data_IF_878930200890
#
_entry.id   IF_878930200890
#
_cell.length_a   1.000
_cell.length_b   1.000
_cell.length_c   1.000
_cell.angle_alpha   90.00
_cell.angle_beta   90.00
_cell.angle_gamma   90.00
#
_symmetry.space_group_name_H-M   'P 1'
#
loop_
_entity.id
_entity.type
_entity.pdbx_description
1 polymer ?
#
# COMPACT_ATOMS: atom_id res chain seq x y z
N UNK A 1 74.81 -1.20 -10.84
CA UNK A 1 73.79 -0.04 -10.31
C UNK A 1 72.61 -0.07 -10.95
N UNK A 2 71.77 -1.15 -10.12
CA UNK A 2 70.18 -0.94 -10.90
C UNK A 2 69.61 -0.40 -9.79
N UNK A 3 68.39 0.59 -10.19
CA UNK A 3 67.79 1.59 -9.34
C UNK A 3 66.41 0.74 -10.02
N UNK A 4 66.12 -0.38 -8.79
CA UNK A 4 64.52 -0.36 -8.82
C UNK A 4 63.65 0.91 -8.48
N UNK A 5 62.92 0.86 -9.14
CA UNK A 5 61.90 1.98 -9.42
C UNK A 5 60.60 1.03 -8.56
N UNK A 6 60.35 1.12 -7.58
CA UNK A 6 58.99 0.77 -6.78
C UNK A 6 57.75 1.61 -7.80
N UNK A 7 56.54 0.99 -8.07
CA UNK A 7 55.87 1.41 -8.76
C UNK A 7 54.91 1.35 -7.48
N UNK A 8 54.90 2.72 -7.05
CA UNK A 8 53.48 3.21 -6.10
C UNK A 8 52.64 2.81 -6.63
N UNK A 9 51.70 1.59 -6.57
CA UNK A 9 50.11 1.86 -6.75
C UNK A 9 49.52 2.43 -6.11
N UNK A 10 48.90 3.36 -6.58
CA UNK A 10 47.88 4.59 -6.22
C UNK A 10 46.82 3.96 -5.27
N UNK A 11 46.72 4.82 -4.11
CA UNK A 11 45.65 3.75 -3.00
C UNK A 11 44.48 4.57 -2.66
N UNK A 12 43.96 5.41 -4.30
CA UNK A 12 42.77 5.62 -4.66
C UNK A 12 41.87 4.83 -5.08
N UNK A 13 41.93 3.74 -5.10
CA UNK A 13 41.10 3.08 -6.39
C UNK A 13 40.11 1.76 -5.57
N UNK A 14 40.67 1.85 -4.05
CA UNK A 14 39.14 1.53 -3.17
C UNK A 14 38.40 2.46 -3.00
N UNK A 15 37.35 2.19 -3.74
CA UNK A 15 35.69 3.05 -3.40
C UNK A 15 35.59 3.17 -1.95
N UNK A 16 35.85 4.11 -1.14
CA UNK A 16 35.39 3.75 0.48
C UNK A 16 34.00 3.32 0.22
N UNK A 17 33.33 2.07 0.07
CA UNK A 17 31.96 1.79 0.31
C UNK A 17 31.26 2.29 1.71
N UNK A 18 31.84 3.18 2.65
CA UNK A 18 31.77 3.61 3.65
C UNK A 18 31.01 4.93 3.63
N UNK A 19 30.85 5.76 2.65
CA UNK A 19 30.43 6.83 1.85
C UNK A 19 29.69 6.72 0.75
N UNK A 20 28.83 5.77 -0.06
CA UNK A 20 27.79 5.74 -0.19
C UNK A 20 26.45 5.85 0.43
N UNK A 21 25.98 6.86 0.64
CA UNK A 21 25.02 7.65 1.38
C UNK A 21 23.84 6.80 1.19
N UNK A 22 22.92 6.30 2.33
CA UNK A 22 21.92 5.64 2.19
C UNK A 22 20.89 6.10 0.83
N UNK A 23 20.59 7.21 0.65
CA UNK A 23 20.27 7.32 -0.25
C UNK A 23 20.64 7.36 -2.17
N UNK A 24 21.77 7.23 -2.25
CA UNK A 24 22.38 6.50 -2.92
C UNK A 24 22.46 4.95 -3.38
N UNK A 25 22.13 4.40 -2.13
CA UNK A 25 21.59 3.20 -1.93
C UNK A 25 20.51 2.86 -2.36
N UNK A 26 19.30 3.65 -1.89
CA UNK A 26 17.98 3.54 -2.31
C UNK A 26 17.87 3.79 -3.44
N UNK A 27 18.28 5.03 -4.31
CA UNK A 27 18.10 5.03 -5.50
C UNK A 27 18.65 3.79 -6.48
N UNK A 28 19.42 3.25 -6.53
CA UNK A 28 19.69 1.78 -6.76
C UNK A 28 18.52 1.11 -6.90
N UNK A 29 17.79 1.04 -5.84
CA UNK A 29 16.71 -0.27 -5.53
C UNK A 29 15.46 -0.46 -6.77
N UNK A 30 15.31 -1.12 -7.39
CA UNK A 30 14.18 -1.35 -8.45
C UNK A 30 12.98 -1.01 -7.57
N UNK A 31 11.69 -0.60 -8.36
CA UNK A 31 10.78 -0.57 -7.63
C UNK A 31 9.90 -1.62 -6.48
N UNK A 32 10.35 -2.62 -6.86
CA UNK A 32 9.95 -4.21 -5.93
C UNK A 32 10.54 -3.81 -4.54
N UNK A 33 11.50 -3.61 -4.58
CA UNK A 33 12.81 -3.60 -3.79
C UNK A 33 12.53 -2.47 -3.08
N UNK A 34 11.71 -1.63 -3.57
CA UNK A 34 12.05 -0.04 -2.71
C UNK A 34 10.24 -0.44 -1.93
N UNK A 35 9.48 -0.58 -2.81
CA UNK A 35 8.40 -1.30 -1.70
C UNK A 35 8.55 -2.79 -0.44
N UNK A 36 9.33 -3.40 -1.04
CA UNK A 36 9.98 -4.35 -0.08
C UNK A 36 10.51 -3.54 1.10
N UNK A 37 11.13 -2.99 1.15
CA UNK A 37 11.89 -1.73 2.31
C UNK A 37 10.84 -0.98 2.97
N UNK A 38 10.25 -0.54 2.19
CA UNK A 38 8.78 0.03 3.04
C UNK A 38 8.02 -0.82 3.80
N UNK A 39 7.74 -2.22 3.17
CA UNK A 39 6.87 -2.60 3.86
C UNK A 39 7.32 -2.73 5.12
N UNK A 40 9.17 -3.66 5.09
CA UNK A 40 9.48 -3.71 6.38
C UNK A 40 9.71 -2.12 7.57
N UNK A 41 9.47 -1.19 7.00
CA UNK A 41 9.52 0.08 7.40
C UNK A 41 8.01 0.17 8.48
N UNK A 42 7.14 -0.16 7.46
CA UNK A 42 5.98 -0.02 8.14
C UNK A 42 5.11 -1.20 8.93
N UNK A 43 6.26 -2.12 9.56
CA UNK A 43 6.01 -3.37 10.25
C UNK A 43 4.86 -4.49 9.58
N UNK A 44 4.73 -4.31 7.86
CA UNK A 44 4.61 -5.75 7.54
C UNK A 44 5.20 -6.66 6.89
N UNK A 45 4.21 -7.46 7.48
CA UNK A 45 4.80 -9.35 6.35
C UNK A 45 4.64 -9.45 4.82
N UNK A 46 3.80 -8.94 4.80
CA UNK A 46 3.89 -8.84 3.16
C UNK A 46 3.50 -7.49 2.52
N UNK A 47 3.41 -7.23 1.04
CA UNK A 47 3.05 -5.96 0.24
C UNK A 47 1.52 -6.56 0.00
N UNK A 48 0.80 -5.49 0.54
CA UNK A 48 -0.85 -5.48 0.37
C UNK A 48 -0.54 -5.90 -1.11
N UNK A 49 -1.80 -6.29 -1.70
CA UNK A 49 -2.10 -6.08 -3.16
C UNK A 49 -2.87 -4.83 -3.84
N UNK A 50 -3.05 -4.53 -5.16
CA UNK A 50 -3.43 -3.46 -5.64
C UNK A 50 -4.65 -3.27 -5.25
N UNK A 51 -5.77 -2.22 -5.40
CA UNK A 51 -7.36 -2.29 -5.15
C UNK A 51 -7.57 -2.82 -6.62
N UNK A 52 -7.45 -2.74 -7.46
CA UNK A 52 -7.96 -3.70 -8.60
C UNK A 52 -7.81 -5.13 -8.66
N UNK A 53 -6.33 -5.52 -8.18
CA UNK A 53 -6.20 -7.28 -7.95
C UNK A 53 -6.93 -7.51 -6.91
N UNK A 54 -7.30 -6.81 -5.60
CA UNK A 54 -8.03 -7.07 -4.08
C UNK A 54 -9.46 -7.14 -5.35
N UNK A 55 -10.19 -6.50 -5.96
CA UNK A 55 -11.41 -6.51 -6.17
C UNK A 55 -11.89 -7.59 -7.05
N UNK A 56 -10.46 -7.81 -8.04
CA UNK A 56 -11.08 -8.86 -9.88
C UNK A 56 -10.04 -10.23 -9.25
N UNK A 57 -9.40 -10.70 -8.04
CA UNK A 57 -9.20 -11.70 -7.98
C UNK A 57 -9.35 -12.85 -6.60
N UNK A 58 -10.03 -13.68 -6.83
CA UNK A 58 -10.72 -15.10 -6.15
C UNK A 58 -10.83 -15.43 -4.67
N UNK A 59 -9.48 -15.26 -4.83
CA UNK A 59 -8.64 -15.11 -3.46
C UNK A 59 -9.16 -14.30 -2.26
N UNK A 60 -9.56 -12.70 -2.87
CA UNK A 60 -9.72 -11.61 -2.09
C UNK A 60 -11.61 -11.74 -2.05
N UNK A 61 -11.90 -10.49 -3.20
CA UNK A 61 -13.50 -9.76 -3.30
C UNK A 61 -13.91 -10.38 -4.51
N UNK A 62 -12.86 -10.93 -5.62
CA UNK A 62 -13.48 -11.52 -6.88
C UNK A 62 -14.57 -12.95 -7.33
N UNK A 63 -14.74 -13.54 -6.32
CA UNK A 63 -15.69 -14.61 -6.11
C UNK A 63 -17.17 -13.90 -7.02
N UNK A 64 -17.70 -15.12 -7.49
CA UNK A 64 -18.61 -14.43 -8.52
C UNK A 64 -20.12 -13.95 -7.71
N UNK A 65 -20.22 -14.38 -6.30
CA UNK A 65 -21.15 -14.37 -5.54
C UNK A 65 -20.84 -12.68 -4.51
N UNK A 66 -19.87 -12.20 -5.15
CA UNK A 66 -19.39 -10.55 -4.25
C UNK A 66 -18.89 -9.58 -5.18
N UNK A 67 -17.98 -9.53 -6.42
CA UNK A 67 -17.77 -8.58 -7.19
C UNK A 67 -17.25 -9.11 -8.88
N UNK A 68 -18.06 -10.59 -8.58
CA UNK A 68 -17.92 -11.03 -10.01
C UNK A 68 -16.40 -10.64 -11.24
N UNK A 69 -15.18 -10.82 -10.19
CA UNK A 69 -14.27 -10.59 -11.13
C UNK A 69 -14.17 -9.07 -11.45
N UNK A 70 -14.82 -8.52 -10.49
CA UNK A 70 -14.62 -6.88 -10.63
C UNK A 70 -15.73 -6.82 -11.69
N UNK A 71 -16.85 -7.40 -12.56
CA UNK A 71 -18.07 -7.07 -13.26
C UNK A 71 -19.16 -6.55 -12.75
N UNK A 72 -19.13 -6.59 -11.13
CA UNK A 72 -19.91 -6.55 -10.51
C UNK A 72 -19.67 -4.92 -9.89
N UNK A 73 -18.78 -4.54 -10.00
CA UNK A 73 -18.43 -3.19 -10.06
C UNK A 73 -18.59 -2.02 -11.02
N UNK A 74 -19.43 -0.90 -10.77
CA UNK A 74 -19.41 0.03 -12.08
C UNK A 74 -17.97 0.66 -12.12
N UNK A 75 -18.17 0.66 -13.76
CA UNK A 75 -16.63 0.98 -14.23
C UNK A 75 -16.08 2.34 -13.78
N UNK A 76 -16.83 3.41 -13.33
CA UNK A 76 -17.28 4.77 -12.55
C UNK A 76 -15.79 4.14 -11.20
N UNK A 77 -16.37 3.47 -10.90
CA UNK A 77 -15.27 3.10 -9.48
C UNK A 77 -14.36 2.03 -9.48
N UNK A 78 -14.71 1.40 -10.73
CA UNK A 78 -13.13 1.03 -10.94
C UNK A 78 -11.91 1.74 -11.78
N UNK A 79 -12.67 2.75 -12.24
CA UNK A 79 -11.79 4.28 -12.40
C UNK A 79 -11.31 5.12 -11.10
N UNK A 80 -12.01 5.17 -10.05
CA UNK A 80 -12.10 6.10 -9.15
C UNK A 80 -11.34 5.43 -8.09
N UNK A 81 -11.24 3.94 -7.83
CA UNK A 81 -10.72 3.44 -6.93
C UNK A 81 -9.09 3.27 -7.11
N UNK A 82 -8.57 3.12 -7.87
CA UNK A 82 -7.31 3.31 -8.09
C UNK A 82 -6.54 4.89 -8.26
N UNK A 83 -6.96 5.82 -8.12
CA UNK A 83 -7.01 7.41 -7.62
C UNK A 83 -7.11 7.61 -6.09
N UNK A 84 -8.11 6.66 -5.70
CA UNK A 84 -8.04 7.16 -3.92
C UNK A 84 -6.85 6.20 -3.59
N UNK A 85 -6.53 5.18 -3.72
CA UNK A 85 -5.48 4.20 -3.65
C UNK A 85 -4.59 3.94 -4.58
N UNK A 86 -3.62 5.37 -4.93
CA UNK A 86 -2.42 5.04 -6.20
C UNK A 86 -1.20 3.73 -5.68
N UNK A 87 -1.39 3.57 -4.44
CA UNK A 87 -0.32 2.16 -4.39
C UNK A 87 -1.05 1.83 -2.53
N UNK A 88 -0.56 -0.12 -2.82
CA UNK A 88 -0.90 -0.48 -1.82
C UNK A 88 -0.35 0.10 -0.55
N UNK A 89 0.57 0.51 -0.46
CA UNK A 89 1.28 1.26 0.83
C UNK A 89 0.73 2.29 1.50
N UNK A 90 0.65 3.16 0.66
CA UNK A 90 -0.05 4.67 1.14
C UNK A 90 -1.31 4.63 0.56
N UNK A 91 -1.83 5.63 1.85
CA UNK A 91 -3.17 6.21 1.44
C UNK A 91 -3.47 7.61 1.12
N UNK A 92 -3.42 8.16 0.18
CA UNK A 92 -3.82 9.69 0.05
C UNK A 92 -4.81 10.33 0.72
N UNK A 93 -5.79 10.07 0.84
CA UNK A 93 -6.67 10.54 2.04
C UNK A 93 -6.86 10.29 2.91
N UNK A 94 -7.06 10.78 4.06
CA UNK A 94 -7.39 10.50 5.35
C UNK A 94 -8.67 10.34 5.24
N UNK A 95 -9.72 11.16 4.59
CA UNK A 95 -11.34 11.41 4.58
C UNK A 95 -11.97 11.28 3.37
N UNK A 96 -12.88 10.41 3.11
CA UNK A 96 -13.12 10.23 1.64
C UNK A 96 -14.65 10.89 1.85
N UNK A 97 -16.10 11.63 1.33
CA UNK A 97 -17.03 11.51 1.39
C UNK A 97 -17.65 11.29 0.21
N UNK A 98 -18.78 10.95 0.26
CA UNK A 98 -19.71 10.39 -1.36
C UNK A 98 -20.64 11.32 -1.16
N UNK A 99 -21.01 11.59 -2.12
CA UNK A 99 -22.10 12.88 -2.76
C UNK A 99 -22.47 11.77 -4.07
N UNK A 100 -24.30 12.31 -4.51
CA UNK A 100 -24.54 12.02 -5.66
C UNK A 100 -25.71 10.75 -5.48
N UNK A 101 -26.70 10.60 -6.20
CA UNK A 101 -27.84 9.96 -6.81
C UNK A 101 -28.05 8.49 -6.35
N UNK A 102 -29.18 8.09 -6.03
CA UNK A 102 -29.30 6.84 -5.47
C UNK A 102 -29.36 5.95 -6.61
N UNK A 103 -28.60 4.48 -6.10
CA UNK A 103 -28.24 3.88 -7.11
C UNK A 103 -26.82 3.89 -7.83
N UNK A 104 -26.25 4.98 -7.80
CA UNK A 104 -24.69 5.40 -7.70
C UNK A 104 -23.71 4.09 -7.44
N UNK A 105 -23.80 3.14 -6.59
CA UNK A 105 -23.43 2.34 -5.83
C UNK A 105 -22.16 2.83 -4.87
N UNK A 106 -22.54 3.93 -4.68
CA UNK A 106 -21.87 4.52 -3.26
C UNK A 106 -21.25 3.44 -1.99
N UNK A 107 -22.40 2.86 -1.80
CA UNK A 107 -22.34 1.79 -0.67
C UNK A 107 -21.43 0.75 -0.80
N UNK A 108 -21.59 0.34 -2.26
CA UNK A 108 -20.70 -0.31 -2.59
C UNK A 108 -19.25 -0.39 -2.49
N UNK A 109 -19.00 0.44 -3.26
CA UNK A 109 -17.63 1.37 -3.32
C UNK A 109 -17.11 1.33 -1.93
N UNK A 110 -17.99 2.00 -1.26
CA UNK A 110 -17.77 2.70 0.68
C UNK A 110 -17.27 0.62 1.33
N UNK A 111 -17.95 0.09 1.26
CA UNK A 111 -17.70 -1.56 1.71
C UNK A 111 -16.09 -2.44 0.98
N UNK A 112 -16.62 -1.48 -0.29
CA UNK A 112 -14.81 -2.12 -0.76
C UNK A 112 -13.68 -1.77 -0.28
N UNK A 113 -13.96 -0.34 -0.14
CA UNK A 113 -12.59 0.18 0.24
C UNK A 113 -12.25 -0.10 2.13
N UNK A 114 -13.36 -0.14 2.92
CA UNK A 114 -13.57 -0.95 4.23
C UNK A 114 -12.64 -2.05 4.41
N UNK A 115 -12.97 -3.24 3.68
CA UNK A 115 -11.98 -4.49 3.71
C UNK A 115 -11.07 -4.37 3.12
N UNK A 116 -10.66 -3.31 1.72
CA UNK A 116 -9.22 -3.24 1.63
C UNK A 116 -8.37 -2.51 2.27
N UNK A 117 -9.01 -1.97 3.29
CA UNK A 117 -8.40 -0.87 4.44
C UNK A 117 -8.48 -2.11 5.87
N UNK A 118 -9.15 -3.27 5.88
CA UNK A 118 -8.78 -4.35 6.51
C UNK A 118 -7.88 -5.47 6.04
N UNK A 119 -7.80 -5.42 4.63
CA UNK A 119 -6.67 -6.31 3.99
C UNK A 119 -5.36 -5.53 4.40
N UNK A 120 -4.97 -4.34 4.19
CA UNK A 120 -4.05 -3.68 4.58
C UNK A 120 -3.22 -3.56 6.10
N UNK A 121 -4.14 -3.75 6.85
CA UNK A 121 -3.90 -3.71 8.55
C UNK A 121 -3.62 -6.01 8.72
N UNK A 122 -4.09 -6.61 7.94
CA UNK A 122 -3.84 -8.40 7.87
C UNK A 122 -2.49 -8.01 7.53
N UNK A 123 -2.18 -7.31 6.74
CA UNK A 123 -0.49 -7.47 5.69
C UNK A 123 0.24 -6.94 7.38
N UNK A 124 0.09 -6.03 8.33
CA UNK A 124 0.97 -5.96 9.18
C UNK A 124 1.31 -7.14 10.05
N UNK A 125 2.68 -7.15 10.62
CA UNK A 125 3.06 -7.85 11.84
C UNK A 125 2.21 -7.72 13.26
N UNK A 126 1.98 -6.42 13.26
CA UNK A 126 1.42 -6.27 14.44
C UNK A 126 0.30 -4.74 14.34
N UNK A 127 -0.75 -4.64 13.74
CA UNK A 127 -1.08 -3.97 13.27
C UNK A 127 -1.77 -2.89 14.68
N UNK A 128 -1.94 -2.78 15.76
CA UNK A 128 -1.81 -2.10 17.02
C UNK A 128 -0.92 -1.37 17.04
N UNK A 129 0.49 -1.98 16.73
CA UNK A 129 1.59 -1.42 16.70
C UNK A 129 1.63 -0.67 16.03
N UNK A 130 1.66 -0.82 14.66
CA UNK A 130 1.24 0.01 13.29
C UNK A 130 0.64 1.04 12.88
N UNK A 131 -0.45 1.03 14.56
CA UNK A 131 -1.27 2.50 14.08
C UNK A 131 -1.36 3.18 15.65
N UNK A 132 -0.27 3.14 16.14
CA UNK A 132 0.64 3.56 17.65
C UNK A 132 -0.82 3.35 18.74
N UNK A 133 -1.24 2.04 18.60
CA UNK A 133 -2.38 1.88 19.59
C UNK A 133 -1.90 1.03 20.90
N UNK A 134 -2.26 1.36 22.37
CA UNK A 134 -2.30 1.00 23.32
C UNK A 134 -2.41 -0.70 23.25
N UNK A 135 -1.52 -1.69 23.81
CA UNK A 135 -1.91 -3.19 24.01
C UNK A 135 -3.12 -3.27 24.37
N UNK A 136 -4.02 -4.14 24.22
CA UNK A 136 -5.33 -4.43 24.08
C UNK A 136 -6.49 -3.58 23.58
N UNK A 137 -5.92 -2.32 23.03
CA UNK A 137 -7.12 -1.75 22.21
C UNK A 137 -7.62 -2.62 21.08
N UNK A 138 -8.76 -2.42 21.28
CA UNK A 138 -9.87 -3.25 20.13
C UNK A 138 -9.84 -2.18 18.88
N UNK A 139 -9.59 -2.54 17.53
CA UNK A 139 -9.86 -2.01 16.43
C UNK A 139 -11.58 -2.45 15.62
N UNK A 140 -12.16 -1.40 15.82
CA UNK A 140 -13.45 -1.47 15.58
C UNK A 140 -13.40 -0.68 14.27
N UNK A 141 -14.29 -1.51 13.12
CA UNK A 141 -14.46 -1.06 11.68
C UNK A 141 -16.81 -0.61 11.59
N UNK A 142 -16.78 0.93 11.57
CA UNK A 142 -18.20 1.04 11.61
C UNK A 142 -18.52 1.77 10.08
N UNK A 143 -19.92 0.92 9.80
CA UNK A 143 -20.62 1.69 8.80
C UNK A 143 -21.96 2.31 9.21
N UNK A 144 -21.71 3.45 9.02
CA UNK A 144 -23.38 4.38 9.85
C UNK A 144 -23.40 4.95 8.14
N UNK A 145 -25.24 4.49 8.17
CA UNK A 145 -25.84 5.08 7.36
C UNK A 145 -27.12 5.66 7.93
N UNK A 146 -26.66 7.88 7.33
CA UNK A 146 -27.59 8.51 7.45
C UNK A 146 -28.77 8.17 6.56
N UNK A 147 -30.36 7.91 6.86
CA UNK A 147 -31.02 7.97 6.42
C UNK A 147 -31.72 9.01 6.29
N UNK A 148 -31.76 9.90 5.19
CA UNK A 148 -31.92 11.41 4.86
C UNK A 148 -33.77 10.75 4.56
N UNK A 149 -34.71 10.85 5.35
CA UNK A 149 -35.62 10.74 4.92
C UNK A 149 -36.26 12.50 4.52
N UNK A 150 -37.00 11.78 3.23
CA UNK A 150 -37.78 13.21 2.58
C UNK A 150 -38.90 12.80 3.68
N UNK A 151 -39.16 14.15 4.23
CA UNK A 151 -40.43 14.30 4.91
C UNK A 151 -41.47 15.25 3.75
#
# INVERSE_FOLDING_TARGET
>A
MDNNFINHTDPTSLIDLSQITLEQQYAKLTSDEKDLVACKLLGMNHKPVTILTFICDDYFLGNEGITNHGNAVFDYWKEQLPKIFPSPLINKYCYISFSGCIGSGKSFASRIMGLYQLHKLDCCTNAYTSLGLAPGAKLAFGFFHRYCGLR
#
